data_IF_120630620415
#
_entry.id   IF_120630620415
#
_cell.length_a   1.000
_cell.length_b   1.000
_cell.length_c   1.000
_cell.angle_alpha   90.00
_cell.angle_beta   90.00
_cell.angle_gamma   90.00
#
_symmetry.space_group_name_H-M   'P 1'
#
loop_
_entity.id
_entity.type
_entity.pdbx_description
1 polymer ?
#
# COMPACT_ATOMS: atom_id res chain seq x y z
N UNK A 1 19.49 0.54 -16.03
CA UNK A 1 18.77 0.73 -14.47
C UNK A 1 17.73 1.88 -14.19
N UNK A 2 17.79 3.06 -14.46
CA UNK A 2 17.00 4.16 -13.92
C UNK A 2 15.42 4.08 -14.45
N UNK A 3 15.43 3.74 -16.24
CA UNK A 3 14.26 3.69 -16.80
C UNK A 3 13.57 2.85 -16.17
N UNK A 4 14.10 1.80 -16.18
CA UNK A 4 13.33 0.39 -15.73
C UNK A 4 12.85 0.42 -14.09
N UNK A 5 13.38 1.10 -13.36
CA UNK A 5 12.81 1.32 -11.88
C UNK A 5 12.17 2.53 -11.97
N UNK A 6 12.13 3.74 -12.74
CA UNK A 6 10.91 4.52 -12.93
C UNK A 6 9.86 3.81 -13.57
N UNK A 7 9.83 2.96 -14.57
CA UNK A 7 9.00 2.38 -15.17
C UNK A 7 8.00 1.53 -14.05
N UNK A 8 8.80 0.87 -13.54
CA UNK A 8 7.95 -0.51 -12.55
C UNK A 8 7.77 0.59 -11.25
N UNK A 9 8.28 1.68 -10.83
CA UNK A 9 7.34 2.36 -9.60
C UNK A 9 6.27 2.64 -10.27
N UNK A 10 6.02 3.70 -11.47
CA UNK A 10 5.15 4.42 -11.97
C UNK A 10 3.66 3.38 -12.47
N UNK A 11 3.97 2.44 -12.79
CA UNK A 11 3.46 1.50 -13.44
C UNK A 11 2.20 0.13 -12.30
N UNK A 12 3.22 0.12 -10.96
CA UNK A 12 3.32 -0.33 -10.10
C UNK A 12 2.22 0.42 -8.46
N UNK A 13 2.93 1.49 -8.43
CA UNK A 13 2.73 2.57 -7.27
C UNK A 13 1.85 3.27 -7.66
N UNK A 14 2.10 3.99 -8.38
CA UNK A 14 1.74 5.46 -8.83
C UNK A 14 0.59 5.71 -9.33
N UNK A 15 -0.16 4.69 -10.28
CA UNK A 15 -1.16 4.91 -10.33
C UNK A 15 -2.38 4.23 -9.08
N UNK A 16 -1.58 3.53 -8.66
CA UNK A 16 -2.78 3.68 -6.72
C UNK A 16 -2.10 4.59 -5.46
N UNK A 17 -1.06 5.04 -5.74
CA UNK A 17 -0.49 6.14 -5.00
C UNK A 17 0.01 7.91 -5.27
N UNK A 18 -0.51 8.09 -6.27
CA UNK A 18 -0.21 9.34 -7.22
C UNK A 18 1.07 10.22 -6.41
N UNK A 19 1.85 10.15 -5.96
CA UNK A 19 2.74 10.80 -4.66
C UNK A 19 3.04 12.05 -5.82
N UNK A 20 3.89 11.83 -6.95
CA UNK A 20 4.51 12.57 -7.40
C UNK A 20 3.73 12.63 -9.03
N UNK A 21 4.20 14.37 -9.61
CA UNK A 21 4.06 14.79 -10.86
C UNK A 21 4.89 13.96 -11.87
N UNK A 22 4.38 12.64 -12.50
CA UNK A 22 5.00 11.69 -13.29
C UNK A 22 5.74 12.45 -14.58
N UNK A 23 5.27 13.74 -15.20
CA UNK A 23 6.09 14.85 -15.70
C UNK A 23 7.14 15.17 -15.32
N UNK A 24 7.43 14.93 -14.03
CA UNK A 24 8.86 15.69 -13.56
C UNK A 24 9.51 14.81 -14.47
N UNK A 25 10.89 16.35 -14.71
CA UNK A 25 12.03 15.51 -15.58
C UNK A 25 13.07 14.39 -15.24
N UNK A 26 13.27 14.38 -13.94
CA UNK A 26 14.27 13.55 -13.21
C UNK A 26 13.33 12.17 -13.17
N UNK A 27 11.95 11.94 -14.09
CA UNK A 27 10.80 10.54 -13.74
C UNK A 27 11.21 10.39 -15.48
N UNK A 28 11.03 11.38 -16.07
CA UNK A 28 10.64 11.00 -18.02
C UNK A 28 12.62 10.56 -18.37
N UNK A 29 13.62 11.59 -18.14
CA UNK A 29 14.79 11.37 -18.91
C UNK A 29 15.50 11.18 -17.94
N UNK A 30 16.64 10.23 -17.81
CA UNK A 30 18.21 9.87 -17.39
C UNK A 30 18.51 10.92 -17.22
N UNK A 31 18.80 11.55 -15.78
CA UNK A 31 19.86 12.40 -15.42
C UNK A 31 21.42 12.70 -15.81
N UNK A 32 21.52 13.63 -16.44
CA UNK A 32 23.10 13.74 -16.96
C UNK A 32 23.83 13.64 -15.85
N UNK A 33 23.62 14.00 -14.77
CA UNK A 33 24.41 14.23 -13.29
C UNK A 33 23.61 14.44 -12.09
N UNK A 34 24.11 13.71 -11.28
CA UNK A 34 23.25 13.59 -10.06
C UNK A 34 23.40 14.51 -8.97
N UNK A 35 24.96 15.20 -9.07
CA UNK A 35 25.57 16.21 -8.26
C UNK A 35 25.06 17.25 -8.40
N UNK A 36 24.53 17.61 -9.90
CA UNK A 36 23.32 18.88 -9.68
C UNK A 36 22.33 18.98 -9.80
N UNK A 37 21.74 18.08 -9.48
CA UNK A 37 20.10 17.73 -9.38
C UNK A 37 20.04 18.41 -7.75
N UNK A 38 18.60 19.00 -7.81
CA UNK A 38 18.18 19.93 -6.55
C UNK A 38 18.14 18.74 -5.42
N UNK A 39 18.34 18.71 -3.84
CA UNK A 39 18.28 18.12 -3.06
C UNK A 39 17.17 17.03 -2.93
N UNK A 40 15.99 17.95 -3.03
CA UNK A 40 14.43 17.55 -3.03
C UNK A 40 14.17 16.26 -3.99
N UNK A 41 14.37 16.75 -5.59
CA UNK A 41 14.57 15.70 -6.60
C UNK A 41 15.40 14.40 -6.43
N UNK A 42 16.67 14.66 -5.93
CA UNK A 42 17.47 13.65 -5.71
C UNK A 42 17.04 12.85 -4.53
N UNK A 43 16.40 13.68 -3.19
CA UNK A 43 15.60 12.77 -2.34
C UNK A 43 14.66 11.55 -3.12
N UNK A 44 13.59 12.37 -3.54
CA UNK A 44 12.87 11.86 -4.76
C UNK A 44 13.05 10.59 -5.42
N UNK A 45 13.94 11.01 -6.07
CA UNK A 45 14.45 9.90 -7.30
C UNK A 45 15.02 8.31 -6.18
N UNK A 46 15.41 8.77 -5.23
CA UNK A 46 16.51 7.60 -4.86
C UNK A 46 15.44 7.22 -4.12
N UNK A 47 13.98 7.32 -3.12
CA UNK A 47 12.79 6.88 -2.91
C UNK A 47 11.97 6.49 -3.71
N UNK A 48 11.86 6.56 -5.00
CA UNK A 48 10.92 5.92 -6.34
C UNK A 48 12.22 4.84 -7.09
N UNK A 49 13.10 5.02 -6.58
CA UNK A 49 14.21 3.34 -6.55
C UNK A 49 14.20 2.62 -5.73
N UNK A 50 14.02 3.06 -4.31
CA UNK A 50 13.89 2.08 -3.32
C UNK A 50 12.81 1.22 -3.02
N UNK A 51 11.69 1.82 -3.37
CA UNK A 51 10.54 1.67 -3.87
C UNK A 51 10.23 0.48 -4.68
N UNK A 52 10.85 0.71 -6.00
CA UNK A 52 10.43 0.29 -7.06
C UNK A 52 11.41 -1.49 -6.99
N UNK A 53 12.27 -1.15 -6.74
CA UNK A 53 13.04 -2.26 -5.98
C UNK A 53 12.32 -3.51 -5.38
N UNK A 54 11.03 -3.01 -4.71
CA UNK A 54 10.27 -4.20 -3.56
C UNK A 54 9.19 -4.83 -4.57
N UNK A 55 8.97 -3.85 -5.76
CA UNK A 55 7.49 -4.51 -6.65
C UNK A 55 7.98 -5.50 -7.45
N UNK A 56 9.36 -5.61 -7.61
CA UNK A 56 10.07 -6.59 -8.26
C UNK A 56 9.74 -8.17 -8.09
N UNK A 57 9.35 -9.06 -9.18
CA UNK A 57 8.96 -10.29 -8.57
C UNK A 57 9.40 -11.02 -8.12
N UNK A 58 9.20 -11.42 -7.21
CA UNK A 58 10.23 -12.91 -6.77
C UNK A 58 10.63 -12.78 -5.34
N UNK A 59 11.03 -11.36 -4.59
CA UNK A 59 11.04 -11.28 -3.40
C UNK A 59 12.89 -11.21 -3.21
N UNK A 60 13.70 -11.45 -4.00
CA UNK A 60 14.73 -11.10 -4.52
C UNK A 60 15.50 -10.79 -3.20
N UNK A 61 16.37 -11.04 -2.32
CA UNK A 61 17.28 -10.35 -1.06
C UNK A 61 17.96 -9.29 -1.84
N UNK A 62 18.64 -9.95 -2.84
CA UNK A 62 19.25 -8.63 -4.00
C UNK A 62 18.95 -7.07 -3.94
N UNK A 63 17.61 -7.40 -4.10
CA UNK A 63 16.39 -6.09 -4.82
C UNK A 63 16.67 -5.49 -3.43
N UNK A 64 15.91 -5.84 -1.98
CA UNK A 64 16.06 -5.38 -0.87
C UNK A 64 17.27 -4.32 -0.42
N UNK A 65 18.59 -5.23 -0.45
CA UNK A 65 20.03 -4.61 -0.30
C UNK A 65 20.15 -3.20 -0.99
N UNK A 66 19.41 -3.46 -2.44
CA UNK A 66 19.56 -2.39 -3.70
C UNK A 66 18.85 -1.18 -2.99
N UNK A 67 17.83 -1.50 -2.88
CA UNK A 67 16.51 -0.66 -2.06
C UNK A 67 16.92 0.19 -0.59
N UNK A 68 17.63 -0.48 0.18
CA UNK A 68 18.17 -0.11 1.47
C UNK A 68 19.15 0.93 1.18
N UNK A 69 20.32 0.72 0.62
CA UNK A 69 21.19 1.68 -0.57
C UNK A 69 20.59 3.27 -1.09
N UNK A 70 19.92 3.04 -1.72
CA UNK A 70 18.90 3.83 -2.39
C UNK A 70 18.26 4.77 -1.10
N UNK A 71 17.79 4.01 -0.25
CA UNK A 71 16.87 4.42 0.66
C UNK A 71 18.00 5.52 1.72
N UNK A 72 19.01 4.75 2.27
CA UNK A 72 19.60 5.50 3.06
C UNK A 72 20.92 6.73 2.17
N UNK A 73 20.75 6.56 1.08
CA UNK A 73 21.12 7.65 -0.07
C UNK A 73 20.15 8.79 0.43
N UNK A 74 18.61 8.62 0.18
CA UNK A 74 17.85 9.30 0.46
C UNK A 74 17.78 10.39 1.78
N UNK A 75 17.59 9.17 2.81
CA UNK A 75 17.72 9.80 4.40
C UNK A 75 18.45 10.92 4.62
N UNK A 76 19.94 10.94 3.98
CA UNK A 76 20.93 11.93 4.04
C UNK A 76 20.16 14.00 3.58
N UNK A 77 19.45 13.95 3.34
CA UNK A 77 18.30 14.41 2.66
C UNK A 77 17.41 14.87 3.57
N UNK A 78 16.88 14.12 4.27
CA UNK A 78 15.14 13.85 4.44
C UNK A 78 15.03 15.32 5.74
N UNK A 79 15.99 15.19 6.86
CA UNK A 79 15.86 16.17 7.35
C UNK A 79 15.75 17.57 6.91
N UNK A 80 16.49 17.98 5.91
CA UNK A 80 16.23 19.65 5.44
C UNK A 80 15.48 19.58 4.46
N UNK A 81 14.86 18.27 3.81
CA UNK A 81 13.23 18.76 3.01
C UNK A 81 12.31 19.20 3.77
N UNK A 82 12.35 17.45 4.82
CA UNK A 82 11.12 17.82 5.59
C UNK A 82 10.74 18.73 6.53
N UNK A 83 11.53 19.62 6.80
CA UNK A 83 11.83 20.73 8.07
C UNK A 83 10.79 22.03 7.18
N UNK A 84 11.20 21.96 5.50
CA UNK A 84 10.13 22.78 5.21
C UNK A 84 8.43 22.32 4.92
N UNK A 85 7.91 23.70 5.22
CA UNK A 85 5.96 23.48 4.86
C UNK A 85 5.64 23.66 3.89
N UNK A 86 5.82 23.02 2.69
CA UNK A 86 5.54 22.93 1.76
C UNK A 86 4.88 21.42 0.79
N UNK A 87 4.43 21.52 -0.21
CA UNK A 87 4.05 20.26 -0.96
C UNK A 87 5.08 19.25 -1.12
N UNK A 88 6.45 19.76 -1.40
CA UNK A 88 7.63 18.82 -1.87
C UNK A 88 7.67 17.89 -0.41
N UNK A 89 7.73 18.90 0.79
CA UNK A 89 7.84 18.32 2.07
C UNK A 89 6.64 17.18 2.06
N UNK A 90 5.49 17.26 1.92
CA UNK A 90 4.77 16.19 1.78
C UNK A 90 4.69 15.30 1.14
N UNK A 91 5.27 15.10 -0.30
CA UNK A 91 5.29 14.20 -0.95
C UNK A 91 6.80 13.78 -0.15
N UNK A 92 7.90 13.91 -0.25
CA UNK A 92 8.71 13.67 0.64
C UNK A 92 8.40 12.29 1.96
N UNK A 93 7.58 12.98 2.99
CA UNK A 93 6.85 12.28 3.79
C UNK A 93 6.14 11.12 3.63
N UNK A 94 5.00 11.52 2.63
CA UNK A 94 4.83 10.30 2.03
C UNK A 94 5.58 9.21 1.31
N UNK A 95 6.47 9.56 0.27
CA UNK A 95 7.44 8.32 -0.06
C UNK A 95 7.81 7.61 1.01
N UNK A 96 8.12 8.38 2.71
CA UNK A 96 8.62 7.21 3.14
C UNK A 96 8.13 6.50 4.06
N UNK A 97 6.59 6.99 4.18
CA UNK A 97 5.53 6.51 4.71
C UNK A 97 5.36 5.20 3.48
N UNK A 98 5.06 5.05 2.25
CA UNK A 98 4.96 4.21 1.28
C UNK A 98 6.28 2.83 1.56
N UNK A 99 7.00 3.97 1.31
CA UNK A 99 8.29 2.59 1.37
C UNK A 99 8.33 2.18 2.68
N UNK A 100 7.94 2.64 3.87
CA UNK A 100 7.32 1.66 4.71
C UNK A 100 6.60 0.52 5.21
N UNK A 101 5.95 0.49 4.08
CA UNK A 101 5.07 -0.67 3.99
C UNK A 101 5.73 -1.86 3.35
N UNK A 102 6.62 -1.62 2.50
CA UNK A 102 7.64 -2.76 2.25
C UNK A 102 8.62 -3.25 3.28
N UNK A 103 8.83 -2.74 4.65
CA UNK A 103 10.03 -2.85 5.49
C UNK A 103 9.49 -2.32 6.72
N UNK A 104 9.11 -3.36 7.24
CA UNK A 104 8.93 -3.45 9.03
C UNK A 104 9.61 -3.31 9.85
N UNK A 105 11.07 -3.18 9.48
CA UNK A 105 11.66 -2.81 11.11
C UNK A 105 12.54 -1.46 10.90
N UNK A 106 12.79 -1.49 9.77
CA UNK A 106 13.03 0.27 9.54
C UNK A 106 12.44 1.58 9.42
N UNK A 107 10.75 1.15 8.58
CA UNK A 107 9.90 1.99 8.38
C UNK A 107 8.98 2.46 10.20
N UNK A 108 9.19 4.01 10.30
CA UNK A 108 8.05 4.14 11.23
C UNK A 108 6.88 4.70 10.41
N UNK A 109 5.98 3.97 10.12
CA UNK A 109 5.03 3.79 8.97
C UNK A 109 3.85 5.21 9.85
N UNK A 110 3.58 4.46 10.83
CA UNK A 110 2.66 5.24 12.07
C UNK A 110 2.83 6.66 12.38
N UNK A 111 4.23 6.68 12.43
CA UNK A 111 4.90 7.88 12.81
C UNK A 111 4.79 8.99 11.13
N UNK A 112 5.05 8.27 10.26
CA UNK A 112 5.49 9.05 8.63
C UNK A 112 3.51 9.28 8.53
N UNK A 113 2.89 8.54 8.35
CA UNK A 113 1.53 8.64 8.42
C UNK A 113 0.72 10.06 9.17
N UNK A 114 1.38 10.16 10.51
CA UNK A 114 1.02 11.10 11.38
C UNK A 114 1.14 11.98 10.82
N UNK A 115 2.63 12.26 10.25
CA UNK A 115 3.35 13.43 10.59
C UNK A 115 2.80 13.77 8.81
N UNK A 116 2.58 13.17 7.68
CA UNK A 116 2.23 13.74 6.23
C UNK A 116 1.08 14.32 6.72
N UNK A 117 -0.30 13.65 7.69
CA UNK A 117 -1.73 13.75 7.93
C UNK A 117 -1.69 16.05 8.73
N UNK A 118 -0.58 16.11 9.35
CA UNK A 118 -0.61 17.32 10.19
C UNK A 118 -0.38 17.88 9.20
N UNK A 119 0.77 18.09 8.39
CA UNK A 119 1.44 18.50 7.70
C UNK A 119 0.42 18.90 6.38
N UNK A 120 -0.29 18.28 5.91
CA UNK A 120 -1.31 18.23 5.24
C UNK A 120 -2.40 19.56 5.57
N UNK A 121 -3.07 18.79 6.77
CA UNK A 121 -3.79 19.76 7.03
C UNK A 121 -3.53 21.23 7.56
N UNK A 122 -1.87 21.54 8.16
CA UNK A 122 -1.50 23.18 7.52
C UNK A 122 -1.35 23.60 6.56
N UNK A 123 -1.04 22.92 5.52
CA UNK A 123 -1.25 23.04 4.18
C UNK A 123 -2.33 23.63 3.76
N UNK A 124 -3.22 22.83 4.09
CA UNK A 124 -5.10 23.05 3.87
C UNK A 124 -5.24 23.99 4.41
N UNK A 125 -4.98 24.55 5.39
CA UNK A 125 -5.59 25.70 5.97
C UNK A 125 -4.88 27.07 5.67
N UNK A 126 -3.60 26.98 4.83
CA UNK A 126 -3.03 27.94 4.67
C UNK A 126 -3.29 28.23 3.18
N UNK A 127 -3.70 27.43 2.37
CA UNK A 127 -4.45 27.32 1.33
C UNK A 127 -6.52 27.88 1.45
N UNK A 128 -6.09 28.99 1.15
CA UNK A 128 -7.56 29.38 1.24
C UNK A 128 -8.06 29.53 -0.20
N UNK A 129 -9.61 28.32 -0.10
CA UNK A 129 -10.45 28.41 -0.80
C UNK A 129 -10.53 27.35 -1.90
N UNK A 130 -9.28 26.78 -2.62
CA UNK A 130 -9.63 25.65 -3.26
C UNK A 130 -7.90 25.12 -3.03
N UNK A 131 -8.31 23.71 -2.38
CA UNK A 131 -7.60 22.87 -2.28
C UNK A 131 -7.23 22.28 -3.23
N UNK A 132 -5.80 22.68 -3.82
CA UNK A 132 -5.06 22.14 -4.99
C UNK A 132 -5.28 21.37 -5.62
N UNK A 133 -5.62 20.21 -6.44
CA UNK A 133 -6.05 18.86 -7.19
C UNK A 133 -5.20 18.13 -6.90
N UNK A 134 -3.55 18.66 -6.19
CA UNK A 134 -2.23 17.67 -6.19
C UNK A 134 -2.52 17.65 -4.63
N UNK A 135 -2.82 18.32 -3.83
CA UNK A 135 -3.37 18.53 -2.31
C UNK A 135 -4.62 17.49 -2.03
N UNK A 136 -5.53 17.23 -2.49
CA UNK A 136 -6.27 16.14 -2.65
C UNK A 136 -5.79 15.01 -2.95
N UNK A 137 -5.22 14.99 -3.77
CA UNK A 137 -4.81 13.31 -4.38
C UNK A 137 -3.37 12.99 -3.38
N UNK A 138 -2.71 13.94 -2.68
CA UNK A 138 -2.05 13.70 -1.58
C UNK A 138 -2.92 13.19 -0.44
N UNK A 139 -3.73 13.90 0.44
CA UNK A 139 -4.70 13.51 0.88
C UNK A 139 -5.41 12.09 1.03
N UNK A 140 -5.77 11.79 0.17
CA UNK A 140 -6.58 10.31 -0.16
C UNK A 140 -5.43 9.28 -0.03
N UNK A 141 -3.74 9.49 -0.63
CA UNK A 141 -3.03 8.83 -0.56
C UNK A 141 -2.96 8.32 0.66
N UNK A 142 -2.44 9.45 1.59
CA UNK A 142 -2.32 9.13 2.93
C UNK A 142 -3.45 8.38 3.63
N UNK A 143 -4.66 9.16 3.30
CA UNK A 143 -5.80 8.17 3.60
C UNK A 143 -5.48 6.71 3.72
N UNK A 144 -5.48 5.91 2.49
CA UNK A 144 -5.39 4.75 2.33
C UNK A 144 -4.06 4.30 2.82
N UNK A 145 -3.05 4.53 3.08
CA UNK A 145 -1.73 3.92 3.84
C UNK A 145 -2.41 4.34 5.17
N UNK A 146 -2.85 5.04 5.83
CA UNK A 146 -2.92 5.05 7.18
C UNK A 146 -4.11 3.84 7.49
N UNK A 147 -5.05 3.94 6.22
CA UNK A 147 -6.08 2.65 6.78
C UNK A 147 -5.55 1.27 6.64
N UNK A 148 -4.48 1.54 6.18
CA UNK A 148 -4.03 -0.27 6.07
C UNK A 148 -3.41 -0.63 7.59
N UNK A 149 -2.69 0.67 7.62
CA UNK A 149 -2.10 0.11 9.24
C UNK A 149 -3.32 0.06 10.79
N UNK A 150 -4.43 0.91 10.17
CA UNK A 150 -5.41 0.69 11.26
C UNK A 150 -6.19 -0.33 11.11
N UNK A 151 -6.63 -1.15 9.74
CA UNK A 151 -7.25 -2.21 9.41
C UNK A 151 -6.41 -3.21 9.87
N UNK A 152 -4.86 -3.45 9.73
CA UNK A 152 -4.00 -4.61 10.02
C UNK A 152 -4.37 -4.56 11.65
N UNK A 153 -3.91 -3.26 12.57
CA UNK A 153 -4.03 -3.35 13.80
C UNK A 153 -5.63 -3.26 14.49
N UNK A 154 -6.89 -3.22 13.73
CA UNK A 154 -7.89 -3.38 14.00
C UNK A 154 -8.09 -1.93 15.12
N UNK A 155 -7.75 -0.74 14.82
CA UNK A 155 -8.18 0.16 15.29
C UNK A 155 -8.88 1.48 13.97
N UNK A 156 -9.65 2.23 14.96
CA UNK A 156 -9.84 3.54 14.39
C UNK A 156 -8.52 3.73 13.80
N UNK A 157 -8.47 4.94 12.12
CA UNK A 157 -7.58 5.65 11.56
C UNK A 157 -7.18 6.80 12.23
N UNK A 158 -8.50 7.51 12.99
CA UNK A 158 -8.33 9.14 13.20
C UNK A 158 -8.04 9.47 11.86
N UNK A 159 -7.85 9.54 10.54
CA UNK A 159 -8.38 10.71 9.93
C UNK A 159 -9.26 10.93 9.28
N UNK A 160 -9.13 11.86 8.73
CA UNK A 160 -10.74 12.63 8.18
C UNK A 160 -10.83 12.31 7.22
N UNK A 161 -11.72 11.26 6.13
CA UNK A 161 -12.51 11.15 5.09
C UNK A 161 -13.12 12.86 4.43
N UNK A 162 -12.56 12.70 2.97
CA UNK A 162 -12.50 13.94 2.05
C UNK A 162 -14.42 13.72 1.66
N UNK A 163 -14.93 14.92 1.38
CA UNK A 163 -16.83 15.28 1.56
C UNK A 163 -16.72 14.75 -0.06
N UNK A 164 -15.47 15.21 -0.67
CA UNK A 164 -15.82 15.75 -2.29
C UNK A 164 -15.90 13.93 -3.05
N UNK A 165 -16.94 13.47 -3.23
CA UNK A 165 -17.37 12.34 -3.85
C UNK A 165 -17.38 13.03 -5.52
N UNK A 166 -16.21 12.39 -6.29
CA UNK A 166 -16.30 12.32 -7.38
C UNK A 166 -17.66 11.19 -7.93
N UNK A 167 -18.32 11.46 -9.24
CA UNK A 167 -19.03 10.71 -9.62
C UNK A 167 -18.46 9.11 -9.88
N UNK A 168 -19.22 8.32 -9.60
CA UNK A 168 -18.79 7.03 -10.07
C UNK A 168 -18.48 6.74 -11.13
N UNK A 169 -18.45 7.56 -12.04
CA UNK A 169 -18.51 6.89 -13.94
C UNK A 169 -16.99 7.32 -14.44
N UNK A 170 -16.12 7.93 -13.74
CA UNK A 170 -14.66 8.84 -13.88
C UNK A 170 -13.58 8.44 -13.19
N UNK A 171 -14.09 7.04 -12.50
CA UNK A 171 -13.50 7.01 -11.21
C UNK A 171 -11.73 6.14 -11.77
N UNK A 172 -10.66 6.64 -11.67
CA UNK A 172 -9.48 5.88 -11.69
C UNK A 172 -8.98 5.35 -10.35
N UNK A 173 -7.76 4.41 -10.68
CA UNK A 173 -7.15 3.17 -9.81
C UNK A 173 -7.16 3.58 -7.86
N UNK A 174 -6.78 4.83 -8.15
CA UNK A 174 -6.38 5.97 -6.72
C UNK A 174 -7.51 5.82 -5.93
N UNK A 175 -8.55 6.32 -6.73
CA UNK A 175 -9.84 6.74 -5.84
C UNK A 175 -11.13 5.49 -5.70
N UNK A 176 -10.68 4.57 -6.63
CA UNK A 176 -11.14 3.00 -6.48
C UNK A 176 -10.95 2.35 -5.09
N UNK A 177 -9.34 2.68 -5.27
CA UNK A 177 -8.81 2.06 -3.55
C UNK A 177 -8.98 2.57 -2.53
N UNK A 178 -9.13 4.85 -2.45
CA UNK A 178 -9.53 5.30 -1.32
C UNK A 178 -10.94 4.84 -1.26
N UNK A 179 -11.65 4.88 -2.06
CA UNK A 179 -12.88 3.97 -2.25
C UNK A 179 -13.46 2.73 -0.95
N UNK A 180 -12.68 1.64 -1.74
CA UNK A 180 -12.57 0.48 -0.66
C UNK A 180 -11.42 0.80 0.82
N UNK A 181 -10.97 1.83 0.63
CA UNK A 181 -10.14 2.00 2.15
C UNK A 181 -11.49 3.03 3.20
N UNK A 182 -12.81 3.41 2.42
CA UNK A 182 -13.41 4.22 3.42
C UNK A 182 -14.50 3.16 3.70
N UNK A 183 -14.81 2.28 2.89
CA UNK A 183 -15.52 0.94 3.49
C UNK A 183 -15.15 0.36 4.59
N UNK A 184 -13.51 0.23 4.47
CA UNK A 184 -13.07 -0.15 5.78
C UNK A 184 -13.45 0.27 6.76
N UNK A 185 -12.81 1.57 6.66
CA UNK A 185 -12.40 2.33 8.32
C UNK A 185 -14.55 2.70 8.58
N UNK A 186 -14.87 2.90 7.75
CA UNK A 186 -16.74 2.80 7.96
C UNK A 186 -17.41 1.63 8.93
N UNK A 187 -16.60 0.24 8.35
CA UNK A 187 -17.05 -0.74 8.89
C UNK A 187 -16.59 -0.83 10.37
N UNK A 188 -15.07 -0.33 10.66
CA UNK A 188 -14.27 -0.15 11.93
C UNK A 188 -15.00 0.58 13.00
N UNK A 189 -15.05 2.10 12.04
CA UNK A 189 -15.88 3.00 13.02
C UNK A 189 -17.22 2.58 13.38
N UNK A 190 -17.80 1.79 12.85
CA UNK A 190 -19.52 1.32 12.76
C UNK A 190 -20.21 2.46 12.65
N UNK A 191 -19.99 3.44 11.30
CA UNK A 191 -20.52 4.31 10.55
C UNK A 191 -21.06 3.96 9.78
N UNK A 192 -22.50 4.46 9.08
CA UNK A 192 -23.02 4.19 7.62
C UNK A 192 -22.46 4.06 6.89
N UNK A 193 -22.53 3.16 5.95
CA UNK A 193 -22.05 3.16 4.44
C UNK A 193 -23.05 3.91 3.45
N UNK A 194 -23.55 4.78 3.29
CA UNK A 194 -24.28 5.70 2.67
C UNK A 194 -23.25 6.44 1.58
N UNK A 195 -23.68 6.47 0.38
CA UNK A 195 -23.22 6.46 -0.85
C UNK A 195 -22.35 6.05 -0.87
N UNK A 196 -21.55 4.10 -0.56
CA UNK A 196 -20.74 3.39 -0.80
C UNK A 196 -20.99 2.00 -1.00
N UNK A 197 -21.34 1.85 -2.49
CA UNK A 197 -22.14 0.09 -2.58
C UNK A 197 -20.47 -0.97 -3.07
N UNK A 198 -20.13 -1.54 -2.56
CA UNK A 198 -18.91 -2.41 -2.94
C UNK A 198 -19.39 -3.54 -4.28
N UNK A 199 -20.47 -3.35 -4.87
CA UNK A 199 -21.16 -4.16 -6.03
C UNK A 199 -20.51 -3.19 -6.97
N UNK A 200 -21.15 -1.99 -7.40
CA UNK A 200 -20.26 -0.74 -8.57
C UNK A 200 -19.22 -0.80 -8.37
N UNK A 201 -18.37 -1.07 -7.57
CA UNK A 201 -17.46 -0.82 -7.49
C UNK A 201 -16.44 -2.01 -7.90
N UNK A 202 -17.04 -3.26 -7.68
CA UNK A 202 -16.65 -4.57 -8.29
C UNK A 202 -16.70 -4.31 -10.02
N UNK A 203 -17.94 -3.58 -10.14
CA UNK A 203 -17.83 -3.66 -11.99
C UNK A 203 -16.92 -3.14 -12.16
N UNK A 204 -16.19 -1.95 -11.94
CA UNK A 204 -15.44 -1.10 -12.46
C UNK A 204 -14.02 -1.82 -12.19
N UNK A 205 -14.02 -2.75 -11.68
CA UNK A 205 -12.44 -3.39 -11.51
C UNK A 205 -12.51 -4.26 -12.41
N UNK A 206 -12.03 -4.44 -13.46
CA UNK A 206 -11.64 -5.17 -14.97
C UNK A 206 -10.81 -5.99 -14.76
N UNK A 207 -10.41 -6.86 -15.92
CA UNK A 207 -9.14 -7.89 -15.71
C UNK A 207 -8.12 -6.80 -15.95
N UNK A 208 -7.82 -5.36 -16.15
CA UNK A 208 -6.83 -4.93 -16.68
C UNK A 208 -6.45 -3.54 -15.26
N UNK A 209 -7.15 -3.77 -14.02
CA UNK A 209 -6.31 -3.10 -13.07
C UNK A 209 -5.27 -3.77 -12.54
N UNK A 210 -5.12 -2.86 -11.25
CA UNK A 210 -3.49 -3.41 -10.94
C UNK A 210 -4.22 -4.80 -10.02
N UNK A 211 -3.15 -5.37 -9.85
CA UNK A 211 -3.59 -6.37 -8.80
C UNK A 211 -3.33 -6.54 -7.12
N UNK A 212 -2.74 -5.20 -7.10
CA UNK A 212 -3.03 -4.70 -5.48
C UNK A 212 -4.18 -3.68 -5.03
N UNK A 213 -4.73 -3.52 -6.22
CA UNK A 213 -6.69 -2.52 -6.14
C UNK A 213 -7.37 -4.52 -5.99
N UNK A 214 -6.98 -5.02 -6.67
CA UNK A 214 -7.99 -6.50 -6.50
C UNK A 214 -7.95 -7.40 -5.32
N UNK A 215 -6.64 -7.16 -4.35
CA UNK A 215 -5.89 -7.67 -3.56
C UNK A 215 -6.82 -6.91 -2.60
N UNK A 216 -6.58 -5.16 -2.10
CA UNK A 216 -7.87 -4.49 -1.76
C UNK A 216 -9.03 -4.48 -1.54
N UNK A 217 -10.02 -5.24 -2.62
CA UNK A 217 -10.87 -5.02 -2.99
C UNK A 217 -11.59 -6.90 -2.20
N UNK A 218 -10.16 -7.43 -2.41
CA UNK A 218 -10.66 -8.77 -1.57
C UNK A 218 -10.51 -8.82 0.08
N UNK A 219 -9.26 -8.13 0.03
CA UNK A 219 -9.46 -7.92 1.81
C UNK A 219 -10.62 -7.09 2.25
N UNK A 220 -11.24 -6.12 1.43
CA UNK A 220 -12.56 -5.33 1.59
C UNK A 220 -14.00 -5.91 1.93
N UNK A 221 -14.00 -7.23 0.64
CA UNK A 221 -14.87 -8.44 0.88
C UNK A 221 -14.79 -9.20 1.84
N UNK A 222 -13.58 -9.81 2.15
CA UNK A 222 -13.07 -10.65 3.67
C UNK A 222 -13.71 -9.79 4.75
N UNK A 223 -13.31 -8.34 4.75
CA UNK A 223 -13.52 -8.33 6.25
C UNK A 223 -15.05 -7.97 6.28
N UNK A 224 -15.89 -7.23 5.31
CA UNK A 224 -17.27 -6.97 5.52
C UNK A 224 -18.18 -8.57 5.43
N UNK A 225 -17.67 -9.03 5.03
CA UNK A 225 -18.61 -10.41 4.91
C UNK A 225 -17.91 -11.58 4.94
N UNK A 226 -17.25 -11.93 6.24
CA UNK A 226 -16.22 -13.07 6.19
C UNK A 226 -16.98 -14.70 6.32
N UNK A 227 -16.17 -15.02 4.64
CA UNK A 227 -16.50 -16.70 4.77
C UNK A 227 -15.51 -17.25 3.99
N UNK A 228 -15.23 -18.81 4.24
CA UNK A 228 -14.60 -19.73 3.52
C UNK A 228 -14.40 -18.70 1.95
N UNK A 229 -15.47 -18.90 0.70
CA UNK A 229 -15.03 -18.00 -0.55
C UNK A 229 -14.34 -16.93 -0.30
N UNK A 230 -14.99 -16.04 0.20
CA UNK A 230 -13.82 -14.45 0.07
C UNK A 230 -12.85 -14.94 1.00
N UNK A 231 -12.01 -15.59 1.90
CA UNK A 231 -10.91 -16.18 2.14
C UNK A 231 -9.95 -16.64 1.07
N UNK A 232 -10.60 -17.54 0.61
CA UNK A 232 -10.22 -18.17 -1.04
C UNK A 232 -9.93 -17.38 -1.73
N UNK A 233 -10.76 -16.44 -1.93
CA UNK A 233 -10.61 -15.32 -3.13
C UNK A 233 -9.39 -14.50 -2.65
N UNK A 234 -9.31 -14.09 -1.04
CA UNK A 234 -7.94 -13.02 -0.86
C UNK A 234 -6.66 -13.77 -1.20
N UNK A 235 -6.69 -15.20 0.13
CA UNK A 235 -5.68 -16.05 -0.56
C UNK A 235 -4.97 -16.21 -2.29
N UNK A 236 -6.05 -16.29 -2.94
CA UNK A 236 -5.70 -16.56 -4.08
C UNK A 236 -4.98 -15.54 -4.90
N UNK A 237 -6.17 -13.88 -4.86
CA UNK A 237 -5.09 -12.95 -5.04
C UNK A 237 -3.82 -12.98 -4.99
N UNK A 238 -3.20 -12.93 -3.37
CA UNK A 238 -1.94 -12.94 -3.00
C UNK A 238 -1.21 -14.16 -2.84
N UNK A 239 -1.71 -14.84 -3.68
CA UNK A 239 -0.28 -16.50 -4.36
C UNK A 239 -0.29 -16.08 -5.48
N UNK A 240 -0.75 -14.84 -6.37
CA UNK A 240 -0.60 -14.66 -7.71
C UNK A 240 0.99 -14.09 -7.64
N UNK A 241 1.45 -14.19 -8.76
CA UNK A 241 3.06 -13.81 -8.57
C UNK A 241 3.27 -12.44 -9.17
N UNK A 242 2.08 -11.98 -9.51
CA UNK A 242 2.16 -10.51 -9.96
C UNK A 242 2.22 -10.09 -9.07
N UNK A 243 1.42 -10.00 -7.69
CA UNK A 243 1.34 -8.94 -7.04
C UNK A 243 2.19 -8.48 -6.16
N UNK A 244 2.32 -7.38 -5.65
CA UNK A 244 3.59 -7.15 -4.81
C UNK A 244 2.55 -7.05 -3.38
N UNK A 245 3.49 -7.92 -2.26
CA UNK A 245 2.92 -8.24 -1.32
C UNK A 245 4.00 -6.77 -0.41
N UNK A 246 2.87 -7.11 0.59
CA UNK A 246 3.50 -5.45 1.26
C UNK A 246 3.82 -6.38 2.98
N UNK A 247 3.97 -5.34 4.01
CA UNK A 247 4.33 -5.85 5.95
C UNK A 247 3.30 -6.21 6.14
N UNK A 248 1.81 -6.25 5.70
CA UNK A 248 0.56 -6.51 6.42
C UNK A 248 -0.55 -7.69 5.55
N UNK A 249 0.23 -8.31 4.54
CA UNK A 249 -0.20 -9.62 3.82
C UNK A 249 0.20 -10.59 4.40
N UNK A 250 1.27 -10.61 5.17
CA UNK A 250 1.19 -12.08 6.39
C UNK A 250 -0.04 -11.88 6.95
N UNK A 251 -0.56 -10.57 7.30
CA UNK A 251 -1.50 -10.67 8.81
C UNK A 251 -2.81 -11.09 7.78
N UNK A 252 -3.41 -10.39 6.85
CA UNK A 252 -4.14 -11.22 5.83
C UNK A 252 -4.63 -12.51 5.47
N UNK A 253 -2.84 -13.10 5.27
CA UNK A 253 -2.89 -14.49 4.59
C UNK A 253 -3.37 -15.17 6.49
N UNK A 254 -2.85 -14.77 7.18
CA UNK A 254 -2.76 -15.83 8.56
C UNK A 254 -4.60 -15.78 8.98
N UNK A 255 -5.19 -14.62 8.49
CA UNK A 255 -6.61 -14.40 8.91
C UNK A 255 -7.35 -14.96 8.39
N UNK A 256 -6.72 -15.09 7.05
CA UNK A 256 -8.05 -15.95 6.03
C UNK A 256 -7.51 -17.32 6.46
N UNK A 257 -6.15 -17.57 6.22
CA UNK A 257 -5.97 -19.33 6.83
C UNK A 257 -7.03 -20.24 7.94
N UNK A 258 -7.20 -19.19 8.96
CA UNK A 258 -7.83 -19.72 10.38
C UNK A 258 -9.21 -20.36 9.85
N UNK A 259 -9.97 -19.82 8.76
CA UNK A 259 -11.17 -20.25 7.94
C UNK A 259 -11.39 -21.21 7.37
N UNK A 260 -9.32 -22.15 7.57
CA UNK A 260 -9.56 -23.44 6.88
C UNK A 260 -8.84 -24.24 8.05
N UNK A 261 -8.67 -23.78 9.30
CA UNK A 261 -8.33 -24.93 10.61
C UNK A 261 -9.55 -25.45 10.82
N UNK A 262 -10.57 -24.81 11.48
CA UNK A 262 -11.74 -25.63 12.21
C UNK A 262 -12.35 -26.00 10.91
N UNK A 263 -12.58 -26.91 10.55
CA UNK A 263 -13.21 -27.99 9.81
C UNK A 263 -12.88 -29.29 9.46
N UNK A 264 -13.89 -30.32 9.02
CA UNK A 264 -13.42 -31.83 8.12
C UNK A 264 -12.55 -31.43 7.08
N UNK A 265 -11.86 -32.18 7.47
CA UNK A 265 -11.04 -32.34 5.81
C UNK A 265 -11.10 -32.12 4.51
N UNK A 266 -11.95 -31.27 4.26
CA UNK A 266 -12.60 -31.67 2.77
C UNK A 266 -11.49 -30.70 1.65
N UNK A 267 -11.66 -30.98 0.24
CA UNK A 267 -10.23 -30.56 -0.44
C UNK A 267 -10.32 -29.12 -0.42
N UNK A 268 -11.30 -27.80 -0.38
CA UNK A 268 -11.62 -26.40 -0.11
C UNK A 268 -10.48 -26.07 0.71
N UNK A 269 -10.71 -26.97 1.84
CA UNK A 269 -9.89 -26.57 2.91
C UNK A 269 -8.62 -26.93 2.60
N UNK A 270 -8.30 -27.96 2.43
CA UNK A 270 -6.76 -28.23 1.71
C UNK A 270 -5.78 -27.29 0.76
N UNK A 271 -6.91 -26.91 0.13
CA UNK A 271 -6.34 -25.91 -1.04
C UNK A 271 -5.73 -24.64 -0.35
N UNK A 272 -7.03 -24.08 0.91
CA UNK A 272 -6.50 -22.89 1.45
C UNK A 272 -5.65 -22.89 1.94
N UNK A 273 -5.12 -23.78 3.04
CA UNK A 273 -4.10 -23.93 3.61
C UNK A 273 -2.98 -24.01 2.66
N UNK A 274 -2.90 -24.99 1.62
CA UNK A 274 -1.85 -24.58 0.51
C UNK A 274 -1.46 -23.20 0.32
N UNK A 275 -2.75 -22.77 0.01
CA UNK A 275 -2.47 -20.84 -0.74
C UNK A 275 -1.60 -20.18 0.24
N UNK A 276 -2.54 -20.48 1.87
CA UNK A 276 -1.94 -19.46 2.82
C UNK A 276 -0.67 -19.82 3.24
N UNK A 277 0.08 -21.05 2.93
CA UNK A 277 1.24 -21.25 3.29
C UNK A 277 2.61 -20.91 2.46
N UNK A 278 1.96 -20.78 1.11
CA UNK A 278 2.55 -20.42 -0.08
C UNK A 278 2.32 -18.84 -0.36
N UNK A 279 1.13 -18.15 0.05
CA UNK A 279 2.14 -16.62 0.77
C UNK A 279 2.86 -16.33 1.87
N UNK A 280 2.52 -17.33 2.78
CA UNK A 280 3.38 -17.26 3.77
C UNK A 280 4.48 -16.76 3.80
N UNK A 281 5.42 -18.07 2.72
CA UNK A 281 6.79 -18.95 2.71
C UNK A 281 7.40 -17.47 2.22
N UNK A 282 6.69 -16.90 0.92
CA UNK A 282 7.01 -16.01 0.18
C UNK A 282 6.46 -14.33 1.30
N UNK A 283 6.33 -14.20 1.85
CA UNK A 283 6.23 -13.15 2.92
C UNK A 283 7.28 -13.24 3.80
N UNK A 284 8.10 -14.32 4.20
CA UNK A 284 8.59 -15.22 4.69
C UNK A 284 10.23 -14.77 4.44
N UNK A 285 10.53 -14.72 3.01
CA UNK A 285 11.40 -14.30 2.31
C UNK A 285 11.76 -12.89 2.64
N UNK A 286 11.47 -12.01 2.93
CA UNK A 286 11.33 -10.67 3.47
C UNK A 286 10.94 -10.24 4.80
N UNK A 287 10.00 -10.51 5.33
CA UNK A 287 9.63 -10.32 6.78
C UNK A 287 9.92 -11.77 7.74
N UNK A 288 10.99 -11.76 8.61
CA UNK A 288 10.79 -12.92 9.47
C UNK A 288 9.60 -13.06 10.37
N UNK A 289 8.48 -12.04 10.30
CA UNK A 289 7.90 -12.64 11.56
C UNK A 289 6.50 -13.60 10.51
N UNK A 290 6.84 -13.33 9.81
CA UNK A 290 6.09 -14.07 8.76
C UNK A 290 6.18 -15.75 8.98
N UNK A 291 7.33 -16.22 9.28
CA UNK A 291 8.04 -17.22 9.94
C UNK A 291 7.04 -17.81 11.05
N UNK A 292 6.69 -17.03 11.87
CA UNK A 292 6.18 -17.55 13.25
C UNK A 292 4.71 -17.59 12.87
N UNK A 293 4.07 -16.89 11.93
CA UNK A 293 2.71 -17.20 11.84
C UNK A 293 2.70 -18.73 10.90
N UNK A 294 3.44 -18.77 9.99
CA UNK A 294 3.53 -20.11 9.45
C UNK A 294 3.65 -20.76 10.05
N UNK A 295 4.35 -20.75 11.23
CA UNK A 295 4.68 -22.12 11.98
C UNK A 295 3.63 -22.28 12.82
N UNK A 296 3.12 -21.53 13.19
CA UNK A 296 1.94 -21.74 13.92
C UNK A 296 0.77 -22.35 13.01
N UNK A 297 0.12 -22.46 11.95
CA UNK A 297 -0.44 -22.56 11.15
C UNK A 297 -0.43 -24.08 10.91
N UNK A 298 0.83 -24.72 10.71
CA UNK A 298 1.70 -26.07 10.56
C UNK A 298 1.27 -26.96 12.08
N UNK A 299 1.19 -26.23 13.24
CA UNK A 299 1.00 -26.82 14.23
C UNK A 299 -0.37 -27.44 14.48
N UNK A 300 -1.56 -26.99 13.43
CA UNK A 300 -2.69 -27.45 13.39
C UNK A 300 -3.47 -28.11 11.96
N UNK A 301 -2.09 -28.47 11.52
CA UNK A 301 -1.83 -29.59 10.22
C UNK A 301 -1.94 -30.91 11.36
N UNK A 302 -3.10 -31.40 11.40
CA UNK A 302 -2.65 -33.01 11.67
C UNK A 302 -1.95 -33.53 10.71
N UNK A 303 -0.79 -34.42 11.28
CA UNK A 303 0.35 -35.12 10.33
C UNK A 303 -0.58 -36.13 9.53
#
# INVERSE_FOLDING_TARGET
MHQFLVSKYLSTIHGLYPVLDPAMPFLTECPTSLTDMPTSELFMLHMVYSIACHCLPGNDRQLVLLSDTFYREALVHAEKITAELNVEALQAVLLLALRSLFDAQNGSLGQQVAFAYRLEVELGAREVEESTPALQQLRESIFCIGNQVATALDRPSGLTESEVLTSPDDLDQSQLLYYLYRMQSRFRGGTSFDGLDLQEVEQKITTDVSPMLIAALNETRFLLEPSVDSAMQLLSTHASDDIVLNVFTSHWAYKAATFFLEGDLNETSLQGRVLAQKVLERCALKWPNAQTLLESLNIYAPG
#
